data_IF_128703812995
#
_entry.id   IF_128703812995
#
_cell.length_a   1.000
_cell.length_b   1.000
_cell.length_c   1.000
_cell.angle_alpha   90.00
_cell.angle_beta   90.00
_cell.angle_gamma   90.00
#
_symmetry.space_group_name_H-M   'P 1'
#
loop_
_entity.id
_entity.type
_entity.pdbx_description
1 polymer ?
#
# COMPACT_ATOMS: atom_id res chain seq x y z
N UNK A 1 -10.00 -29.89 10.98
CA UNK A 1 -9.63 -29.16 12.06
C UNK A 1 -8.58 -28.18 10.87
N UNK A 2 -9.05 -27.34 11.02
CA UNK A 2 -8.09 -25.83 10.17
C UNK A 2 -7.15 -25.58 10.90
N UNK A 3 -6.08 -26.08 10.35
CA UNK A 3 -4.49 -25.52 10.68
C UNK A 3 -4.79 -24.22 10.41
N UNK A 4 -5.34 -23.26 10.67
CA UNK A 4 -5.04 -21.82 10.94
C UNK A 4 -3.76 -21.14 11.20
N UNK A 5 -3.08 -20.72 9.83
CA UNK A 5 -2.11 -20.35 9.85
C UNK A 5 -1.97 -18.76 10.05
N UNK A 6 -0.47 -18.80 11.17
CA UNK A 6 -0.26 -17.23 12.11
C UNK A 6 -1.34 -16.35 11.46
N UNK A 7 -0.82 -16.36 10.00
CA UNK A 7 -0.94 -14.87 9.37
C UNK A 7 -2.55 -15.49 9.08
N UNK A 8 -3.49 -15.67 9.42
CA UNK A 8 -4.60 -16.03 9.25
C UNK A 8 -5.20 -15.80 10.38
N UNK A 9 -4.08 -15.92 11.29
CA UNK A 9 -5.04 -15.13 12.74
C UNK A 9 -5.20 -14.40 12.74
N UNK A 10 -4.10 -13.37 12.29
CA UNK A 10 -3.90 -12.11 12.55
C UNK A 10 -4.49 -11.30 11.36
N UNK A 11 -4.93 -11.76 10.38
CA UNK A 11 -5.83 -11.23 9.48
C UNK A 11 -6.98 -10.75 10.00
N UNK A 12 -7.48 -12.17 10.81
CA UNK A 12 -8.83 -11.94 11.37
C UNK A 12 -8.83 -11.10 12.27
N UNK A 13 -7.74 -11.09 12.98
CA UNK A 13 -7.40 -9.61 14.36
C UNK A 13 -7.68 -8.37 13.89
N UNK A 14 -7.10 -8.05 12.62
CA UNK A 14 -6.98 -6.60 12.20
C UNK A 14 -8.58 -6.37 11.63
N UNK A 15 -8.88 -7.54 11.02
CA UNK A 15 -10.30 -7.81 10.49
C UNK A 15 -11.60 -6.82 11.24
N UNK A 16 -11.43 -7.61 12.57
CA UNK A 16 -12.10 -7.07 13.87
C UNK A 16 -12.31 -5.98 14.28
N UNK A 17 -10.67 -5.09 14.20
CA UNK A 17 -10.32 -3.80 14.59
C UNK A 17 -10.93 -3.11 13.75
N UNK A 18 -11.23 -3.55 12.33
CA UNK A 18 -11.69 -2.25 11.59
C UNK A 18 -13.18 -2.43 11.72
N UNK A 19 -14.01 -3.49 12.21
CA UNK A 19 -15.25 -3.74 11.99
C UNK A 19 -15.66 -2.90 13.26
N UNK A 20 -15.11 -2.76 14.67
CA UNK A 20 -15.66 -2.11 15.50
C UNK A 20 -15.10 -0.94 15.56
N UNK A 21 -16.84 -0.36 15.31
CA UNK A 21 -16.92 1.02 15.15
C UNK A 21 -16.64 1.80 16.18
N UNK A 22 -16.04 1.50 17.80
CA UNK A 22 -15.61 2.55 18.08
C UNK A 22 -14.15 3.37 17.32
N UNK A 23 -13.50 4.19 18.07
CA UNK A 23 -12.14 4.35 17.66
C UNK A 23 -11.06 3.20 17.83
N UNK A 24 -10.61 3.05 16.44
CA UNK A 24 -9.95 1.87 16.15
C UNK A 24 -9.18 1.35 17.06
N UNK A 25 -8.51 0.45 17.69
CA UNK A 25 -7.41 -0.17 18.74
C UNK A 25 -6.21 1.00 17.66
N UNK A 26 -5.68 2.21 17.91
CA UNK A 26 -4.09 2.36 17.95
C UNK A 26 -3.17 1.19 17.86
N UNK A 27 -3.00 0.82 19.05
CA UNK A 27 -1.57 0.11 19.52
C UNK A 27 -1.76 -1.14 18.86
N UNK A 28 -2.90 -2.07 19.20
CA UNK A 28 -3.18 -3.50 18.74
C UNK A 28 -2.84 -3.45 17.21
N UNK A 29 -3.71 -2.46 16.54
CA UNK A 29 -3.51 -2.24 14.68
C UNK A 29 -2.21 -2.02 14.55
N UNK A 30 -1.08 -1.11 15.55
CA UNK A 30 0.44 -1.19 15.10
C UNK A 30 0.95 -2.34 15.29
N UNK A 31 0.70 -3.15 16.61
CA UNK A 31 1.07 -4.52 16.23
C UNK A 31 0.98 -5.65 15.85
N UNK A 32 -0.78 -5.63 15.05
CA UNK A 32 -1.25 -6.47 14.07
C UNK A 32 -0.50 -6.54 13.08
N UNK A 33 -0.29 -5.30 13.05
CA UNK A 33 0.36 -5.02 11.45
C UNK A 33 1.66 -5.43 11.46
N UNK A 34 2.77 -4.98 12.04
CA UNK A 34 4.11 -4.93 12.46
C UNK A 34 4.28 -6.39 12.39
N UNK A 35 3.55 -7.73 13.06
CA UNK A 35 3.25 -8.60 12.63
C UNK A 35 3.82 -9.25 11.70
N UNK A 36 2.32 -8.83 10.56
CA UNK A 36 1.94 -9.25 9.59
C UNK A 36 3.12 -8.67 8.57
N UNK A 37 3.69 -7.79 8.51
CA UNK A 37 4.82 -7.07 8.15
C UNK A 37 6.05 -7.89 8.28
N UNK A 38 6.15 -8.27 9.27
CA UNK A 38 7.80 -8.93 9.85
C UNK A 38 7.38 -10.42 8.96
N UNK A 39 6.10 -10.92 8.70
CA UNK A 39 6.32 -12.41 8.24
C UNK A 39 5.83 -12.43 7.02
N UNK A 40 5.53 -11.25 6.70
CA UNK A 40 5.59 -10.91 4.54
C UNK A 40 6.95 -11.07 4.47
N UNK A 41 8.33 -9.86 5.06
CA UNK A 41 9.47 -9.87 4.70
C UNK A 41 10.30 -11.25 4.59
N UNK A 42 9.67 -11.91 6.04
CA UNK A 42 10.58 -13.13 5.98
C UNK A 42 9.96 -14.30 5.22
N UNK A 43 8.86 -14.19 5.05
CA UNK A 43 8.58 -15.64 4.67
C UNK A 43 7.65 -15.32 3.05
N UNK A 44 7.87 -16.24 2.23
CA UNK A 44 7.43 -16.66 1.02
C UNK A 44 6.22 -17.02 1.03
N UNK A 45 5.75 -17.92 1.91
CA UNK A 45 4.46 -19.07 2.05
C UNK A 45 3.40 -17.55 2.55
N UNK A 46 3.66 -16.78 3.49
CA UNK A 46 2.87 -15.96 4.03
C UNK A 46 2.79 -15.29 2.64
N UNK A 47 3.09 -14.28 1.89
CA UNK A 47 2.61 -13.86 0.78
C UNK A 47 1.76 -14.32 -0.04
N UNK A 48 2.59 -15.90 -0.30
CA UNK A 48 1.48 -16.70 -1.40
C UNK A 48 -0.61 -17.06 -0.65
N UNK A 49 -0.40 -16.93 0.47
CA UNK A 49 -1.48 -17.22 1.60
C UNK A 49 -2.04 -16.01 1.05
N UNK A 50 -1.48 -14.74 1.73
CA UNK A 50 -2.60 -13.96 1.45
C UNK A 50 -3.03 -12.85 0.22
N UNK A 51 -2.07 -13.47 -0.56
CA UNK A 51 -2.55 -13.05 -2.51
C UNK A 51 -3.44 -14.86 -2.90
N UNK A 52 -3.95 -15.52 -1.90
CA UNK A 52 -4.33 -16.67 -2.65
C UNK A 52 -5.72 -16.66 -3.14
N UNK A 53 -6.21 -17.22 -4.03
CA UNK A 53 -7.48 -17.28 -4.30
C UNK A 53 -8.50 -17.37 -3.59
N UNK A 54 -9.19 -16.71 -2.94
CA UNK A 54 -9.99 -16.82 -1.88
C UNK A 54 -9.83 -16.69 -0.22
N UNK A 55 -8.29 -15.67 -0.94
CA UNK A 55 -8.04 -15.42 0.77
C UNK A 55 -8.83 -13.71 0.78
N UNK A 56 -9.16 -13.37 2.23
CA UNK A 56 -9.10 -11.86 2.30
C UNK A 56 -7.84 -10.88 2.22
N UNK A 57 -6.90 -11.32 2.49
CA UNK A 57 -5.79 -11.39 2.97
C UNK A 57 -5.29 -9.24 2.65
N UNK A 58 -6.00 -9.24 1.23
CA UNK A 58 -5.53 -7.77 0.15
C UNK A 58 -6.31 -6.92 0.72
N UNK A 59 -8.00 -7.48 1.03
CA UNK A 59 -9.31 -6.40 1.08
C UNK A 59 -8.50 -6.20 2.53
N UNK A 60 -8.46 -6.97 3.69
CA UNK A 60 -8.48 -6.47 5.28
C UNK A 60 -6.92 -5.57 4.99
N UNK A 61 -6.19 -5.75 4.61
CA UNK A 61 -5.03 -4.68 4.53
C UNK A 61 -5.55 -3.63 3.81
N UNK A 62 -6.05 -3.65 3.10
CA UNK A 62 -6.51 -2.25 2.39
C UNK A 62 -7.84 -1.49 3.14
N UNK A 63 -8.74 -1.89 3.68
CA UNK A 63 -9.48 -1.73 4.18
C UNK A 63 -8.62 -1.00 5.75
N UNK A 64 -7.97 -1.39 6.20
CA UNK A 64 -7.23 -0.85 7.51
C UNK A 64 -6.37 0.38 6.92
N UNK A 65 -5.92 0.57 5.21
CA UNK A 65 -5.45 1.80 5.23
C UNK A 65 -6.75 2.66 5.03
N UNK A 66 -7.79 2.77 4.47
CA UNK A 66 -8.51 3.39 3.91
C UNK A 66 -9.41 3.94 5.51
N UNK A 67 -9.40 3.34 6.67
CA UNK A 67 -9.77 3.75 7.98
C UNK A 67 -8.84 3.85 8.86
N UNK A 68 -7.10 3.81 8.66
CA UNK A 68 -6.61 3.84 9.35
C UNK A 68 -6.21 6.33 9.35
N UNK A 69 -5.83 6.20 10.14
CA UNK A 69 -4.67 7.70 10.27
C UNK A 69 -3.62 7.81 11.26
N UNK A 70 -3.20 6.76 11.65
CA UNK A 70 -2.12 6.26 12.04
C UNK A 70 -0.78 6.26 11.19
N UNK A 71 0.30 7.00 10.91
CA UNK A 71 1.26 7.07 10.56
C UNK A 71 2.01 6.05 10.90
N UNK A 72 2.17 5.14 11.77
CA UNK A 72 2.97 3.92 11.66
C UNK A 72 2.24 2.90 11.37
N UNK A 73 0.74 2.55 11.37
CA UNK A 73 -0.51 2.01 10.69
C UNK A 73 0.01 1.83 9.05
N UNK A 74 -0.11 3.03 8.76
CA UNK A 74 0.20 3.64 7.33
C UNK A 74 1.05 2.73 6.91
N UNK A 75 2.58 3.27 7.71
CA UNK A 75 3.44 2.44 6.99
C UNK A 75 3.85 1.48 6.94
N UNK A 76 3.30 0.55 8.19
CA UNK A 76 2.97 -0.80 7.70
C UNK A 76 2.45 -1.30 6.88
N UNK A 77 1.27 -1.17 6.57
CA UNK A 77 0.45 -1.38 5.25
C UNK A 77 1.08 -1.48 4.15
N UNK A 78 1.47 -0.04 3.64
CA UNK A 78 2.41 0.21 2.47
C UNK A 78 3.74 -0.89 2.10
N UNK A 79 4.39 -0.64 3.23
CA UNK A 79 5.48 -2.06 3.09
C UNK A 79 5.08 -3.29 3.47
N UNK A 80 3.91 -3.26 3.72
CA UNK A 80 3.52 -5.23 3.35
C UNK A 80 2.86 -5.57 1.92
N UNK A 81 2.05 -4.42 1.68
CA UNK A 81 1.58 -4.18 0.08
C UNK A 81 2.78 -4.41 -0.76
N UNK A 82 4.18 -3.55 -0.54
CA UNK A 82 5.13 -3.80 -1.38
C UNK A 82 6.02 -5.25 -1.42
N UNK A 83 6.32 -5.73 0.12
CA UNK A 83 6.66 -7.10 0.20
C UNK A 83 5.60 -8.14 -0.40
N UNK A 84 4.28 -8.10 -0.89
CA UNK A 84 3.56 -8.42 -1.44
C UNK A 84 3.89 -8.87 -3.01
N UNK A 85 3.73 -7.29 -3.40
CA UNK A 85 3.95 -7.31 -4.70
C UNK A 85 5.41 -7.43 -5.58
N UNK A 86 6.72 -7.58 -4.22
CA UNK A 86 8.38 -7.60 -4.93
C UNK A 86 8.57 -9.11 -5.62
N UNK A 87 7.64 -10.04 -5.31
CA UNK A 87 8.07 -11.60 -5.07
C UNK A 87 7.27 -12.40 -6.71
N UNK A 88 6.14 -12.19 -7.30
CA UNK A 88 5.78 -12.99 -7.87
C UNK A 88 5.03 -13.25 -9.09
N UNK A 89 5.97 -12.10 -10.02
CA UNK A 89 5.04 -11.51 -11.27
C UNK A 89 4.13 -10.89 -11.01
N UNK A 90 3.49 -10.53 -12.28
CA UNK A 90 2.08 -9.91 -12.28
C UNK A 90 0.94 -10.34 -11.95
N UNK A 91 0.91 -11.37 -11.45
CA UNK A 91 -0.41 -12.10 -10.59
C UNK A 91 -0.86 -11.00 -9.69
N UNK A 92 0.12 -11.25 -8.50
CA UNK A 92 -0.51 -10.41 -7.55
C UNK A 92 -0.72 -9.37 -7.50
N UNK A 93 0.24 -8.16 -8.30
CA UNK A 93 -0.66 -7.00 -8.70
C UNK A 93 -1.87 -6.68 -9.09
N UNK A 94 -2.18 -7.56 -9.85
CA UNK A 94 -3.55 -8.08 -10.76
C UNK A 94 -4.91 -8.10 -9.30
N UNK A 95 -4.74 -8.94 -8.48
CA UNK A 95 -5.49 -9.27 -7.37
C UNK A 95 -5.30 -7.90 -6.73
N UNK A 96 -4.43 -6.64 -6.40
CA UNK A 96 -4.43 -5.67 -5.44
C UNK A 96 -5.13 -4.73 -6.43
N UNK A 97 -5.25 -4.48 -7.48
CA UNK A 97 -5.65 -3.57 -9.11
C UNK A 97 -7.08 -3.94 -8.71
N UNK A 98 -7.55 -5.24 -8.80
CA UNK A 98 -8.59 -5.82 -9.26
C UNK A 98 -10.02 -5.83 -7.57
N UNK A 99 -8.92 -5.50 -6.70
CA UNK A 99 -9.80 -4.72 -5.52
C UNK A 99 -9.68 -3.36 -5.16
N UNK A 100 -9.36 -2.56 -6.20
CA UNK A 100 -9.33 -0.95 -6.00
C UNK A 100 -7.80 -0.28 -5.41
N UNK A 101 -7.42 -1.48 -4.68
CA UNK A 101 -5.82 -0.76 -4.13
C UNK A 101 -5.14 0.58 -5.03
N UNK A 102 -5.19 0.76 -6.70
CA UNK A 102 -4.74 1.75 -6.96
C UNK A 102 -5.46 2.96 -7.21
N UNK A 103 -6.74 3.21 -6.51
CA UNK A 103 -7.48 4.25 -6.27
C UNK A 103 -7.28 4.90 -4.73
N UNK A 104 -6.93 3.72 -3.76
CA UNK A 104 -6.76 3.97 -2.36
C UNK A 104 -5.04 4.43 -2.65
N UNK A 105 -4.39 3.61 -3.08
CA UNK A 105 -3.01 4.39 -2.60
C UNK A 105 -2.94 5.46 -3.31
N UNK A 106 -3.88 6.12 -4.68
CA UNK A 106 -3.45 7.25 -4.79
C UNK A 106 -4.14 8.36 -4.38
N UNK A 107 -5.20 8.19 -3.49
CA UNK A 107 -6.04 9.24 -2.24
C UNK A 107 -5.36 8.85 -0.98
N UNK A 108 -4.57 8.06 -0.83
CA UNK A 108 -3.14 7.63 0.53
C UNK A 108 -2.29 9.20 -0.31
N UNK A 109 -1.64 9.10 -1.19
CA UNK A 109 -0.80 9.71 -1.55
C UNK A 109 -0.92 11.50 -2.07
N UNK A 110 -2.71 11.93 -2.30
CA UNK A 110 -2.93 13.00 -1.71
C UNK A 110 -3.13 13.22 -0.42
N UNK A 111 -3.31 12.94 0.63
CA UNK A 111 -3.58 12.85 1.59
C UNK A 111 -2.02 12.93 2.81
N UNK A 112 -1.05 12.22 2.01
CA UNK A 112 0.19 12.51 2.81
C UNK A 112 0.73 13.58 2.15
N UNK A 113 0.27 13.80 1.18
CA UNK A 113 1.06 14.95 0.25
C UNK A 113 1.04 16.66 1.41
N UNK A 114 -0.70 16.59 2.33
CA UNK A 114 -1.08 17.97 3.17
C UNK A 114 -0.41 17.68 4.38
N UNK A 115 0.46 16.76 4.50
CA UNK A 115 1.26 16.73 5.80
C UNK A 115 2.40 17.81 5.72
N UNK A 116 2.87 18.67 6.77
CA UNK A 116 3.35 19.53 7.07
C UNK A 116 4.40 19.00 7.80
N UNK A 117 5.84 18.95 7.90
CA UNK A 117 6.49 18.52 6.56
C UNK A 117 5.71 17.22 6.31
N UNK A 118 5.93 16.65 4.91
CA UNK A 118 5.66 15.53 4.63
C UNK A 118 6.16 14.16 4.90
N UNK A 119 5.89 13.46 5.11
CA UNK A 119 6.55 11.76 5.71
C UNK A 119 7.72 11.56 4.46
N UNK A 120 8.74 11.50 4.53
CA UNK A 120 9.45 11.09 3.36
C UNK A 120 9.88 10.07 3.30
N UNK A 121 9.63 8.96 4.26
CA UNK A 121 9.76 7.37 4.30
C UNK A 121 8.46 6.93 3.46
N UNK A 122 7.39 7.35 3.96
CA UNK A 122 6.11 6.92 3.40
C UNK A 122 5.78 7.56 2.27
N UNK A 123 6.56 8.97 1.82
CA UNK A 123 6.41 9.11 0.26
C UNK A 123 7.17 8.00 -0.86
N UNK A 124 8.78 7.96 -0.65
CA UNK A 124 9.16 7.18 -0.86
C UNK A 124 8.81 5.62 -1.22
N UNK A 125 8.11 4.92 -0.21
CA UNK A 125 7.78 3.71 -0.11
C UNK A 125 6.24 3.67 -1.26
N UNK A 126 5.55 4.72 -1.01
CA UNK A 126 4.37 4.85 -1.69
C UNK A 126 4.44 5.16 -2.77
N UNK A 127 5.56 6.23 -3.71
CA UNK A 127 5.67 6.17 -4.66
C UNK A 127 6.67 4.95 -5.72
N UNK A 128 7.09 4.56 -4.86
CA UNK A 128 7.90 2.90 -4.91
C UNK A 128 6.95 1.28 -5.65
N UNK A 129 5.51 2.30 -4.45
CA UNK A 129 4.65 0.99 -4.62
C UNK A 129 3.51 1.15 -5.85
N UNK A 130 3.67 2.30 -6.13
CA UNK A 130 2.23 3.05 -7.44
C UNK A 130 3.39 2.52 -8.73
N UNK A 131 4.60 2.71 -9.06
CA UNK A 131 5.33 3.25 -10.13
C UNK A 131 5.44 0.63 -9.91
N UNK A 132 5.29 0.42 -8.89
CA UNK A 132 5.51 -1.01 -9.66
C UNK A 132 3.96 -1.39 -10.08
N UNK A 133 2.97 -1.21 -9.29
CA UNK A 133 1.53 -1.79 -9.50
C UNK A 133 1.11 -0.77 -11.24
N UNK A 134 1.40 -0.09 -11.51
CA UNK A 134 0.77 1.33 -12.10
C UNK A 134 0.83 0.35 -13.80
N UNK A 135 1.94 -0.39 -14.25
CA UNK A 135 2.10 -0.76 -15.64
C UNK A 135 1.14 -2.09 -15.72
N UNK A 136 0.17 -2.40 -14.41
CA UNK A 136 -0.64 -3.56 -14.74
C UNK A 136 -1.87 -2.84 -14.60
N UNK A 137 -1.85 -1.65 -14.40
CA UNK A 137 -3.38 -0.71 -14.27
C UNK A 137 -3.87 0.08 -15.58
N UNK A 138 -4.24 0.15 -16.59
CA UNK A 138 -5.08 -0.09 -17.90
C UNK A 138 -5.21 1.19 -17.80
N UNK A 139 -5.91 1.84 -16.13
CA UNK A 139 -6.36 3.10 -16.20
C UNK A 139 -5.93 4.20 -15.63
N UNK A 140 -4.28 3.27 -15.07
CA UNK A 140 -3.71 3.95 -14.13
C UNK A 140 -2.92 5.38 -14.46
N UNK A 141 -3.05 5.83 -15.42
CA UNK A 141 -2.61 7.59 -15.92
C UNK A 141 -3.94 8.44 -15.71
N UNK A 142 -5.06 7.51 -15.97
CA UNK A 142 -6.55 8.22 -15.66
C UNK A 142 -6.83 8.61 -14.52
N UNK A 143 -6.60 7.68 -13.48
CA UNK A 143 -7.20 7.38 -12.04
C UNK A 143 -5.89 8.94 -11.67
N UNK A 144 -4.60 8.57 -12.01
CA UNK A 144 -3.96 9.85 -10.86
C UNK A 144 -3.86 11.04 -12.01
N UNK A 145 -4.74 11.24 -12.81
CA UNK A 145 -4.84 12.52 -13.43
C UNK A 145 -6.16 12.88 -12.57
N UNK A 146 -7.15 12.45 -12.70
CA UNK A 146 -8.49 12.75 -12.09
C UNK A 146 -8.27 12.82 -10.62
N UNK A 147 -7.67 12.13 -9.74
CA UNK A 147 -7.45 12.53 -8.23
C UNK A 147 -6.55 13.37 -8.06
N UNK A 148 -5.59 13.91 -9.18
CA UNK A 148 -4.79 14.82 -8.66
C UNK A 148 -3.06 14.45 -8.55
N UNK A 149 -3.31 13.02 -7.96
CA UNK A 149 -2.28 12.32 -7.81
C UNK A 149 -1.03 12.68 -8.72
N UNK A 150 -1.09 13.07 -9.61
CA UNK A 150 0.29 13.23 -10.38
C UNK A 150 1.18 14.83 -10.42
N UNK A 151 0.14 15.92 -10.17
CA UNK A 151 0.56 16.54 -9.66
C UNK A 151 1.47 16.83 -8.61
N UNK A 152 0.76 15.46 -7.74
CA UNK A 152 2.00 15.65 -6.20
C UNK A 152 3.45 14.89 -7.23
N UNK A 153 3.62 14.00 -7.46
CA UNK A 153 4.65 13.39 -7.87
C UNK A 153 5.67 14.47 -9.04
N UNK A 154 4.76 15.30 -9.33
CA UNK A 154 5.79 16.52 -10.62
C UNK A 154 6.20 17.22 -9.47
N UNK A 155 5.40 17.98 -8.74
CA UNK A 155 5.82 18.79 -7.88
C UNK A 155 7.34 18.57 -6.83
N UNK A 156 6.74 16.76 -6.49
CA UNK A 156 7.98 16.73 -5.58
C UNK A 156 9.33 16.98 -6.59
N UNK A 157 9.38 16.26 -7.84
CA UNK A 157 10.27 16.19 -9.04
C UNK A 157 11.09 17.89 -8.60
N UNK A 158 9.68 18.88 -9.06
CA UNK A 158 10.28 20.31 -9.20
C UNK A 158 11.04 20.24 -8.07
N UNK A 159 10.15 20.09 -6.41
CA UNK A 159 11.22 21.26 -5.96
C UNK A 159 12.22 20.13 -4.91
N UNK A 160 12.33 18.83 -5.05
CA UNK A 160 13.16 17.87 -4.53
C UNK A 160 14.04 17.38 -5.46
N UNK A 161 15.21 18.53 -5.55
CA UNK A 161 16.57 18.22 -6.17
C UNK A 161 17.88 17.45 -5.36
N UNK A 162 16.78 17.89 -3.94
CA UNK A 162 17.60 17.06 -2.88
C UNK A 162 17.60 16.36 -2.01
N UNK A 163 16.60 15.23 -1.93
CA UNK A 163 16.47 13.84 -1.83
C UNK A 163 16.37 13.23 -2.99
N UNK A 164 17.68 12.36 -3.18
CA UNK A 164 17.94 11.25 -4.52
C UNK A 164 16.89 10.06 -4.13
N UNK A 165 16.73 9.23 -2.90
CA UNK A 165 15.94 8.78 -2.71
C UNK A 165 14.49 8.70 -3.93
N UNK A 166 14.00 9.68 -3.55
CA UNK A 166 12.57 10.16 -3.78
C UNK A 166 12.21 10.21 -5.06
N UNK A 167 13.16 10.93 -6.04
CA UNK A 167 13.46 11.17 -6.69
C UNK A 167 13.38 10.14 -8.29
N UNK A 168 13.82 9.11 -8.10
CA UNK A 168 13.83 7.86 -8.67
C UNK A 168 12.31 7.35 -8.81
N UNK A 169 12.14 6.62 -7.48
CA UNK A 169 10.70 6.17 -7.89
C UNK A 169 9.30 7.57 -8.29
N UNK A 170 9.54 8.36 -7.70
CA UNK A 170 8.76 9.94 -8.62
C UNK A 170 9.25 9.91 -10.76
N UNK A 171 10.23 9.70 -10.70
CA UNK A 171 10.30 9.28 -12.49
C UNK A 171 9.55 8.27 -12.98
N UNK A 172 10.22 7.27 -12.52
CA UNK A 172 9.11 5.83 -12.46
C UNK A 172 7.57 6.07 -12.65
N UNK A 173 7.20 6.79 -11.48
CA UNK A 173 5.71 6.62 -11.51
C UNK A 173 5.18 7.54 -12.35
N UNK A 174 5.84 8.71 -12.64
CA UNK A 174 5.85 9.74 -13.64
C UNK A 174 5.50 8.99 -15.22
N UNK A 175 6.51 8.44 -15.48
CA UNK A 175 6.70 7.31 -16.97
C UNK A 175 5.74 6.59 -16.83
N UNK A 176 5.39 6.02 -16.21
CA UNK A 176 3.95 4.71 -15.63
C UNK A 176 2.44 5.71 -16.17
N UNK A 177 2.16 6.95 -15.64
CA UNK A 177 1.49 7.90 -15.64
C UNK A 177 0.87 8.13 -17.35
N UNK A 178 1.88 8.32 -18.21
CA UNK A 178 2.25 8.64 -19.45
C UNK A 178 2.04 7.69 -20.56
N UNK A 179 2.14 6.23 -19.88
CA UNK A 179 1.75 4.66 -20.79
C UNK A 179 0.39 4.83 -21.07
N UNK A 180 -0.17 5.25 -20.64
CA UNK A 180 -1.49 5.34 -20.95
C UNK A 180 -2.86 6.83 -20.96
#
# INVERSE_FOLDING_TARGET
LSNNSRIVSLLSQLEKINTDSSAMDIDNARFVTAKILHLAQTQEKTRKEMTAKGSTGVEVILCTLENTRDHQTILNIVNILNGLMSASGGRRINVLVSKGGTQILLQLLLSASKDSPPNEELMVVLHSLLAKIGPKDKKFGIKARVSGALNISLNLVKQNLQCPKLLLPCLQVLRVYCMN
#
